data_IF_928477874119
#
_entry.id   IF_928477874119
#
_cell.length_a   1.000
_cell.length_b   1.000
_cell.length_c   1.000
_cell.angle_alpha   90.00
_cell.angle_beta   90.00
_cell.angle_gamma   90.00
#
_symmetry.space_group_name_H-M   'P 1'
#
loop_
_entity.id
_entity.type
_entity.pdbx_description
1 polymer ?
#
# COMPACT_ATOMS: atom_id res chain seq x y z
N UNK A 1 -3.86 19.06 5.45
CA UNK A 1 -2.89 18.41 6.46
C UNK A 1 -1.52 19.47 7.79
N UNK A 2 -2.06 19.34 8.74
CA UNK A 2 -1.02 19.70 9.33
C UNK A 2 -0.21 19.11 10.29
N UNK A 3 1.06 18.90 10.17
CA UNK A 3 1.79 18.36 10.78
C UNK A 3 2.45 19.21 11.93
N UNK A 4 1.69 19.09 13.27
CA UNK A 4 2.26 19.59 14.28
C UNK A 4 3.31 19.73 14.45
N UNK A 5 4.46 20.80 14.94
CA UNK A 5 5.81 20.41 15.17
C UNK A 5 6.14 20.45 16.55
N UNK A 6 6.77 19.44 17.38
CA UNK A 6 7.56 19.64 18.71
C UNK A 6 7.77 21.02 18.98
N UNK A 7 8.64 21.60 20.19
CA UNK A 7 9.21 22.18 20.29
C UNK A 7 10.45 21.66 19.33
N UNK A 8 10.87 23.27 18.62
CA UNK A 8 12.22 23.35 17.71
C UNK A 8 13.67 23.40 18.21
N UNK A 9 14.35 22.21 18.81
CA UNK A 9 15.35 22.38 18.74
C UNK A 9 16.64 22.70 17.54
N UNK A 10 17.54 23.37 17.56
CA UNK A 10 18.28 22.88 15.74
C UNK A 10 19.34 22.17 15.84
N UNK A 11 19.88 21.49 16.95
CA UNK A 11 20.83 20.27 16.57
C UNK A 11 19.94 19.19 17.18
N UNK A 12 18.97 19.54 17.00
CA UNK A 12 17.85 17.79 17.39
C UNK A 12 16.78 17.24 16.14
N UNK A 13 16.60 16.23 16.03
CA UNK A 13 15.81 15.46 15.05
C UNK A 13 14.33 15.91 15.12
N UNK A 14 13.30 15.88 14.52
CA UNK A 14 12.06 16.31 14.03
C UNK A 14 11.15 15.30 13.77
N UNK A 15 10.47 14.72 15.05
CA UNK A 15 9.34 13.26 15.07
C UNK A 15 8.22 14.37 14.10
N UNK A 16 7.71 13.60 13.49
CA UNK A 16 6.21 13.99 12.79
C UNK A 16 5.37 12.96 12.75
N UNK A 17 4.19 13.19 12.28
CA UNK A 17 2.99 12.22 12.61
C UNK A 17 2.31 12.57 11.60
N UNK A 18 1.60 12.00 10.28
CA UNK A 18 0.44 12.32 9.75
C UNK A 18 -0.52 11.45 10.19
N UNK A 19 -1.65 11.65 10.02
CA UNK A 19 -2.84 10.75 9.72
C UNK A 19 -3.35 11.05 7.96
N UNK A 20 -3.41 10.35 7.56
CA UNK A 20 -3.45 9.84 5.96
C UNK A 20 -5.29 9.14 5.74
N UNK A 21 -6.24 9.25 5.07
CA UNK A 21 -7.42 8.61 4.90
C UNK A 21 -7.17 8.09 3.56
N UNK A 22 -7.21 6.46 3.73
CA UNK A 22 -6.30 5.53 2.55
C UNK A 22 -7.78 5.22 2.46
N UNK A 23 -8.51 4.91 0.84
CA UNK A 23 -9.34 4.72 0.48
C UNK A 23 -9.11 3.27 -0.34
N UNK A 24 -7.81 3.54 -0.84
CA UNK A 24 -7.51 2.72 -1.59
C UNK A 24 -6.65 1.21 -1.28
N UNK A 25 -6.64 0.01 -1.69
CA UNK A 25 -7.06 -1.27 -0.98
C UNK A 25 -5.05 -1.78 -2.19
N UNK A 26 -4.69 -2.61 -1.67
CA UNK A 26 -3.79 -3.19 -2.09
C UNK A 26 -2.41 -2.84 -2.15
N UNK A 27 -1.55 -2.98 -2.23
CA UNK A 27 0.12 -2.32 -2.29
C UNK A 27 -0.24 -0.83 -2.06
N UNK A 28 0.70 -0.23 -1.25
CA UNK A 28 0.89 1.18 -1.23
C UNK A 28 2.07 1.23 -1.15
N UNK A 29 2.44 2.57 -1.82
CA UNK A 29 3.66 2.85 -1.28
C UNK A 29 3.89 4.51 -0.75
N UNK A 30 4.32 4.67 0.67
CA UNK A 30 4.60 5.90 1.23
C UNK A 30 6.21 6.33 0.86
N UNK A 31 6.44 7.40 0.61
CA UNK A 31 7.39 8.20 0.81
C UNK A 31 7.53 9.27 1.18
N UNK A 32 8.45 9.54 1.80
CA UNK A 32 9.02 10.43 2.86
C UNK A 32 10.20 11.26 2.24
N UNK A 33 9.96 12.65 2.35
CA UNK A 33 11.05 13.28 2.06
C UNK A 33 11.12 14.50 2.95
N UNK A 34 12.02 15.02 3.01
CA UNK A 34 12.24 16.16 4.11
C UNK A 34 13.22 17.36 3.22
N UNK A 35 13.29 18.25 3.58
CA UNK A 35 13.64 20.06 3.75
C UNK A 35 13.92 20.40 4.91
N UNK A 36 15.18 20.78 4.95
CA UNK A 36 15.72 21.67 5.78
C UNK A 36 15.56 23.50 5.49
N UNK A 37 16.12 23.87 6.55
CA UNK A 37 15.82 25.71 6.39
C UNK A 37 16.48 26.37 5.91
N UNK A 38 17.43 25.69 4.76
CA UNK A 38 18.49 26.32 3.84
C UNK A 38 17.57 25.76 2.09
N UNK A 39 16.85 25.07 2.65
CA UNK A 39 16.36 24.30 0.94
C UNK A 39 17.18 23.42 0.60
N UNK A 40 17.64 22.62 1.03
CA UNK A 40 18.50 21.26 0.78
C UNK A 40 17.43 19.93 1.27
N UNK A 41 17.65 19.10 0.20
CA UNK A 41 16.39 18.37 -0.07
C UNK A 41 17.39 16.91 -0.45
N UNK A 42 16.80 15.97 0.29
CA UNK A 42 17.19 14.25 -0.14
C UNK A 42 16.74 14.01 -1.45
N UNK A 43 17.54 13.38 -2.11
CA UNK A 43 17.86 12.42 -3.25
C UNK A 43 16.58 11.37 -3.31
N UNK A 44 15.95 11.55 -4.64
CA UNK A 44 14.71 10.56 -4.64
C UNK A 44 14.64 8.90 -4.26
N UNK A 45 16.09 8.94 -4.88
CA UNK A 45 16.10 7.41 -5.16
C UNK A 45 17.56 6.64 -4.68
N UNK A 46 17.79 5.52 -4.36
CA UNK A 46 19.64 5.70 -3.54
C UNK A 46 19.92 5.31 -4.98
N UNK A 47 20.15 5.00 -5.86
CA UNK A 47 20.59 4.39 -7.59
C UNK A 47 21.20 5.83 -7.66
N UNK A 48 20.83 7.15 -7.50
CA UNK A 48 20.71 8.35 -7.91
C UNK A 48 22.18 8.68 -6.87
N UNK A 49 22.34 8.27 -5.78
CA UNK A 49 23.62 8.53 -4.89
C UNK A 49 24.36 7.49 -3.91
N UNK A 50 24.69 5.84 -4.86
CA UNK A 50 24.98 5.02 -4.66
C UNK A 50 26.33 5.28 -4.98
N UNK A 51 26.86 4.57 -3.79
CA UNK A 51 28.50 4.26 -3.88
C UNK A 51 29.31 3.19 -3.19
N UNK A 52 30.27 2.59 -3.42
CA UNK A 52 30.73 1.14 -3.23
C UNK A 52 31.15 1.42 -1.61
N UNK A 53 31.49 2.37 -0.80
CA UNK A 53 31.25 2.28 0.89
C UNK A 53 30.09 2.66 1.42
N UNK A 54 28.40 2.61 0.58
CA UNK A 54 27.68 2.80 0.80
C UNK A 54 27.32 3.97 2.17
N UNK A 55 28.51 5.34 1.69
CA UNK A 55 28.10 6.44 2.58
C UNK A 55 27.18 6.90 2.21
N UNK A 56 26.33 7.97 3.06
CA UNK A 56 25.92 9.19 2.88
C UNK A 56 24.54 8.31 2.29
N UNK A 57 23.59 7.76 2.44
CA UNK A 57 22.15 6.97 2.88
C UNK A 57 21.68 7.59 2.97
N UNK A 58 21.15 8.74 2.70
CA UNK A 58 19.73 9.85 2.62
C UNK A 58 18.88 9.92 1.71
N UNK A 59 19.00 8.83 0.52
CA UNK A 59 17.84 9.26 -0.10
C UNK A 59 16.48 8.93 0.26
N UNK A 60 15.35 9.54 -0.22
CA UNK A 60 13.84 9.18 0.57
C UNK A 60 13.45 7.80 0.75
N UNK A 61 13.16 7.64 2.06
CA UNK A 61 12.38 6.40 2.42
C UNK A 61 10.92 6.20 1.84
N UNK A 62 11.44 5.15 1.36
CA UNK A 62 9.87 4.43 0.64
C UNK A 62 9.61 3.02 1.56
N UNK A 63 8.35 2.99 1.97
CA UNK A 63 7.87 2.00 2.93
C UNK A 63 6.51 1.02 2.01
N UNK A 64 6.75 0.14 1.28
CA UNK A 64 5.53 -0.67 0.91
C UNK A 64 4.78 -1.51 1.82
N UNK A 65 3.52 -1.06 2.20
CA UNK A 65 2.44 -1.41 2.64
C UNK A 65 1.48 -2.55 1.84
N UNK A 66 1.00 -3.31 2.12
CA UNK A 66 -0.59 -3.94 1.90
C UNK A 66 -1.70 -3.63 2.33
N UNK A 67 -2.66 -2.89 2.15
CA UNK A 67 -3.51 -1.88 2.70
C UNK A 67 -5.07 -3.20 2.54
N UNK A 68 -5.39 -3.26 3.59
CA UNK A 68 -7.24 -3.72 3.24
C UNK A 68 -7.67 -3.23 4.44
N UNK A 69 -8.78 -2.55 3.55
CA UNK A 69 -9.62 -1.71 3.96
C UNK A 69 -10.96 -2.66 4.69
N UNK A 70 -10.80 -3.17 6.08
CA UNK A 70 -12.38 -3.80 6.52
C UNK A 70 -13.65 -3.67 6.59
N UNK A 71 -13.76 -1.64 6.49
CA UNK A 71 -15.11 -1.13 6.15
C UNK A 71 -15.74 -1.31 4.88
N UNK A 72 -15.27 -2.07 3.70
CA UNK A 72 -15.98 -2.31 2.27
C UNK A 72 -16.60 -3.69 2.48
N UNK A 73 -17.70 -4.07 1.94
CA UNK A 73 -18.24 -4.85 2.60
C UNK A 73 -17.66 -6.29 1.49
N UNK A 74 -17.57 -6.07 0.43
CA UNK A 74 -16.72 -7.39 -0.42
C UNK A 74 -15.38 -8.15 0.57
N UNK A 75 -14.57 -6.78 1.19
CA UNK A 75 -13.48 -6.88 1.42
C UNK A 75 -13.63 -7.98 2.74
N UNK A 76 -14.61 -7.63 3.69
CA UNK A 76 -14.99 -8.03 5.08
C UNK A 76 -15.62 -9.77 4.55
N UNK A 77 -16.62 -10.01 3.51
CA UNK A 77 -17.10 -11.57 3.50
C UNK A 77 -16.02 -11.99 2.54
N UNK A 78 -15.49 -11.68 1.77
CA UNK A 78 -13.59 -12.51 1.38
C UNK A 78 -12.78 -13.18 2.64
N UNK A 79 -12.48 -12.35 3.74
CA UNK A 79 -11.98 -12.18 5.16
C UNK A 79 -12.80 -13.44 5.89
N UNK A 80 -14.04 -13.14 6.02
CA UNK A 80 -15.21 -13.60 6.85
C UNK A 80 -14.91 -15.57 6.16
N UNK A 81 -14.55 -15.31 4.52
CA UNK A 81 -15.06 -16.65 4.12
C UNK A 81 -13.60 -17.61 4.23
N UNK A 82 -12.40 -16.91 4.60
CA UNK A 82 -11.22 -17.73 4.69
C UNK A 82 -11.56 -17.87 5.74
N UNK A 83 -11.75 -17.19 6.81
CA UNK A 83 -11.43 -17.48 8.24
C UNK A 83 -12.66 -18.65 8.19
N UNK A 84 -13.91 -18.92 7.71
CA UNK A 84 -14.98 -20.07 8.09
C UNK A 84 -14.25 -21.41 7.44
N UNK A 85 -13.41 -20.98 6.35
CA UNK A 85 -12.61 -22.70 5.48
C UNK A 85 -11.44 -22.86 6.23
N UNK A 86 -11.04 -22.28 7.61
CA UNK A 86 -9.88 -22.59 8.31
C UNK A 86 -8.62 -21.80 8.08
N UNK A 87 -8.60 -20.75 7.28
CA UNK A 87 -7.16 -20.35 6.18
C UNK A 87 -6.99 -19.15 6.57
N UNK A 88 -5.81 -19.15 6.74
CA UNK A 88 -5.36 -17.84 6.74
C UNK A 88 -5.17 -16.65 5.84
N UNK A 89 -5.40 -15.19 5.62
CA UNK A 89 -4.82 -14.21 4.96
C UNK A 89 -3.39 -13.97 4.44
N UNK A 90 -2.87 -14.50 5.71
CA UNK A 90 -1.46 -14.44 5.55
C UNK A 90 -0.38 -15.94 5.34
N UNK A 91 -0.06 -15.95 4.45
CA UNK A 91 0.97 -15.14 3.85
C UNK A 91 0.41 -14.67 2.53
N UNK A 92 0.58 -13.06 2.01
CA UNK A 92 -0.43 -12.66 1.00
C UNK A 92 0.22 -13.27 -0.10
N UNK A 93 1.24 -14.22 -0.39
CA UNK A 93 1.59 -14.37 -1.61
C UNK A 93 1.03 -16.15 -1.93
N UNK A 94 0.44 -16.41 -1.02
CA UNK A 94 -0.22 -17.82 -1.25
C UNK A 94 -1.19 -17.89 -1.33
N UNK A 95 -1.44 -18.20 -2.69
CA UNK A 95 -3.18 -18.71 -3.59
C UNK A 95 -3.90 -19.37 -2.85
N UNK A 96 -5.00 -18.89 -2.75
CA UNK A 96 -6.42 -19.81 -1.88
C UNK A 96 -6.77 -21.14 -3.12
N UNK A 97 -6.70 -22.25 -2.10
CA UNK A 97 -7.56 -23.56 -3.01
C UNK A 97 -8.56 -23.48 -3.75
N UNK A 98 -9.00 -21.87 -3.55
CA UNK A 98 -10.77 -21.94 -4.30
C UNK A 98 -10.62 -20.70 -5.00
N UNK A 99 -11.71 -20.61 -5.55
CA UNK A 99 -11.59 -19.51 -6.72
C UNK A 99 -12.24 -18.04 -6.21
N UNK A 100 -12.54 -17.11 -6.69
CA UNK A 100 -12.95 -15.93 -5.98
C UNK A 100 -14.47 -15.84 -6.46
N UNK A 101 -14.67 -16.36 -7.94
CA UNK A 101 -16.05 -16.72 -8.06
C UNK A 101 -16.83 -17.98 -8.56
N UNK A 102 -17.88 -18.07 -8.08
CA UNK A 102 -18.64 -19.52 -8.32
C UNK A 102 -18.64 -19.61 -10.22
N UNK A 103 -18.42 -21.08 -10.40
CA UNK A 103 -18.36 -21.07 -11.87
C UNK A 103 -20.16 -20.97 -12.65
N UNK A 104 -20.86 -20.73 -11.83
CA UNK A 104 -22.16 -20.73 -12.69
C UNK A 104 -22.32 -19.29 -12.30
N UNK A 105 -22.31 -18.36 -11.36
CA UNK A 105 -22.32 -16.50 -11.17
C UNK A 105 -21.10 -16.29 -12.85
N UNK A 106 -20.36 -16.99 -12.63
CA UNK A 106 -19.18 -16.57 -13.55
C UNK A 106 -19.92 -16.42 -15.08
N UNK A 107 -20.24 -17.73 -15.49
CA UNK A 107 -21.11 -18.43 -16.77
C UNK A 107 -22.44 -17.16 -16.78
N UNK A 108 -23.35 -17.20 -15.87
CA UNK A 108 -24.11 -16.17 -15.84
C UNK A 108 -23.68 -14.28 -16.55
N UNK A 109 -22.77 -13.74 -15.86
CA UNK A 109 -22.22 -12.80 -15.79
C UNK A 109 -21.49 -12.73 -17.46
N UNK A 110 -21.08 -13.68 -18.00
CA UNK A 110 -20.44 -13.95 -19.27
C UNK A 110 -21.35 -14.12 -20.18
N UNK A 111 -22.55 -14.39 -20.34
CA UNK A 111 -23.86 -14.43 -20.94
C UNK A 111 -24.46 -12.99 -21.08
N UNK A 112 -24.85 -12.64 -19.53
CA UNK A 112 -24.97 -11.23 -19.61
C UNK A 112 -24.22 -10.44 -20.54
N UNK A 113 -22.83 -10.28 -20.20
CA UNK A 113 -22.00 -9.52 -21.07
C UNK A 113 -21.20 -9.75 -22.33
N UNK A 114 -21.43 -10.85 -23.33
CA UNK A 114 -21.02 -11.28 -24.10
C UNK A 114 -19.69 -10.77 -24.98
N UNK A 115 -18.57 -11.55 -24.82
CA UNK A 115 -17.37 -10.25 -24.91
C UNK A 115 -17.55 -10.25 -26.56
N UNK A 116 -18.13 -11.12 -27.50
CA UNK A 116 -18.42 -11.26 -28.98
C UNK A 116 -19.49 -9.91 -29.17
N UNK A 117 -18.99 -9.18 -30.01
CA UNK A 117 -20.39 -8.72 -30.63
C UNK A 117 -21.75 -9.45 -31.30
N UNK A 118 -22.55 -9.23 -30.79
CA UNK A 118 -24.09 -9.46 -31.66
C UNK A 118 -24.11 -9.08 -32.86
N UNK A 119 -24.07 -10.37 -34.14
CA UNK A 119 -24.35 -10.49 -35.67
C UNK A 119 -25.42 -8.87 -35.84
#
# INVERSE_FOLDING_TARGET
MLIQPAEQHYHAWRLWMIKVPVDAQGWLEFCVRTWDSSNNTEPTFVRSTWNWDLHVTSSCHRVKLYSVNKSKPETAKRLAEIEEKGETFEPLTRPLDWELEGKEEYLERMRKYPREPLN
#
